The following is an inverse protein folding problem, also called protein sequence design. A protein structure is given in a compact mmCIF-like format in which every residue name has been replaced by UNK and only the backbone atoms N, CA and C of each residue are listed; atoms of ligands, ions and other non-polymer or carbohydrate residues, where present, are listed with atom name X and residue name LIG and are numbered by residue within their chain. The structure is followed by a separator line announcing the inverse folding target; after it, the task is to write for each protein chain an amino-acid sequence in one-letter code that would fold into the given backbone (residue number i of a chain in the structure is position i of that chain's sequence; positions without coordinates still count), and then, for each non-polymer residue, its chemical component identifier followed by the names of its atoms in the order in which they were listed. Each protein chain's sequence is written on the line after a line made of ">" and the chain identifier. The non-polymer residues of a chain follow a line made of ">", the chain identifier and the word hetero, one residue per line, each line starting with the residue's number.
data_IF_373263252227
#
_entry.id   IF_373263252227
#
_cell.length_a   1.000
_cell.length_b   1.000
_cell.length_c   1.000
_cell.angle_alpha   90.00
_cell.angle_beta   90.00
_cell.angle_gamma   90.00
#
_symmetry.space_group_name_H-M   'P 1'
#
loop_
_entity.id
_entity.type
_entity.pdbx_description
1 polymer ?
#
# COMPACT_ATOMS: atom_id res chain seq x y z
N UNK A 1 -53.70 8.07 22.42
CA UNK A 1 -53.07 6.92 21.16
C UNK A 1 -51.85 8.03 20.58
N UNK A 2 -51.60 9.39 19.80
CA UNK A 2 -50.28 9.33 19.37
C UNK A 2 -49.24 9.51 20.52
N UNK A 3 -49.28 9.50 22.08
CA UNK A 3 -48.10 9.17 22.48
C UNK A 3 -47.52 7.92 22.85
N UNK A 4 -48.01 7.12 23.10
CA UNK A 4 -47.85 5.44 22.66
C UNK A 4 -46.79 5.46 21.32
N UNK A 5 -47.12 5.73 20.45
CA UNK A 5 -46.86 5.46 19.07
C UNK A 5 -44.95 6.33 18.77
N UNK A 6 -44.91 7.37 19.80
CA UNK A 6 -43.46 8.32 19.80
C UNK A 6 -43.14 7.94 20.96
N UNK A 7 -43.00 6.87 21.96
CA UNK A 7 -42.41 5.94 22.32
C UNK A 7 -41.57 5.16 22.41
N UNK A 8 -42.48 4.20 21.21
CA UNK A 8 -42.16 3.52 20.87
C UNK A 8 -40.94 3.39 19.68
N UNK A 9 -41.41 4.51 18.83
CA UNK A 9 -40.00 4.91 17.86
C UNK A 9 -39.29 5.29 18.43
N UNK A 10 -39.13 6.20 19.92
CA UNK A 10 -38.22 6.32 20.20
C UNK A 10 -37.10 5.70 21.12
N UNK A 11 -38.06 4.41 21.68
CA UNK A 11 -37.51 3.01 21.86
C UNK A 11 -36.39 2.44 21.04
N UNK A 12 -37.15 2.44 19.84
CA UNK A 12 -36.39 1.71 18.88
C UNK A 12 -35.46 2.00 18.17
N UNK A 13 -35.41 3.68 18.02
CA UNK A 13 -33.82 4.59 17.72
C UNK A 13 -33.36 4.21 18.78
N UNK A 14 -33.22 4.11 19.89
CA UNK A 14 -32.38 3.82 21.50
C UNK A 14 -31.65 2.67 20.76
N UNK A 15 -32.59 1.65 21.21
CA UNK A 15 -32.38 0.43 20.68
C UNK A 15 -31.28 0.02 19.50
N UNK A 16 -31.67 0.82 18.38
CA UNK A 16 -31.08 0.80 17.18
C UNK A 16 -29.45 1.61 17.02
N UNK A 17 -29.91 2.64 17.59
CA UNK A 17 -28.37 3.21 18.37
C UNK A 17 -27.17 2.50 18.86
N UNK A 18 -27.75 1.64 20.14
CA UNK A 18 -27.35 1.29 21.10
C UNK A 18 -26.86 -0.61 19.93
N UNK A 19 -27.30 -1.16 19.02
CA UNK A 19 -27.27 -2.00 18.65
C UNK A 19 -26.44 -1.75 17.20
N UNK A 20 -26.41 -0.72 16.93
CA UNK A 20 -24.97 -0.17 15.78
C UNK A 20 -23.91 0.08 16.54
N UNK A 21 -23.59 0.92 17.47
CA UNK A 21 -22.56 1.37 18.41
C UNK A 21 -22.01 -0.48 18.93
N UNK A 22 -22.38 -1.09 19.15
CA UNK A 22 -21.90 -2.79 19.92
C UNK A 22 -21.68 -3.13 18.34
N UNK A 23 -22.47 -3.34 17.08
CA UNK A 23 -21.56 -4.00 16.25
C UNK A 23 -20.58 -2.88 15.26
N UNK A 24 -20.26 -1.75 15.85
CA UNK A 24 -19.50 -1.15 15.36
C UNK A 24 -18.47 -1.43 16.32
N UNK A 25 -18.27 -1.33 17.43
CA UNK A 25 -17.16 -2.01 18.43
C UNK A 25 -16.56 -3.52 18.19
N UNK A 26 -17.46 -4.18 17.87
CA UNK A 26 -16.90 -5.82 17.24
C UNK A 26 -16.08 -5.65 16.05
N UNK A 27 -16.94 -4.54 14.98
CA UNK A 27 -16.11 -5.19 13.44
C UNK A 27 -15.45 -3.43 13.32
N UNK A 28 -14.82 -2.73 13.78
CA UNK A 28 -13.93 -1.72 13.82
C UNK A 28 -12.73 -2.12 13.63
N UNK A 29 -11.58 -3.54 14.28
CA UNK A 29 -11.39 -4.05 14.00
C UNK A 29 -10.30 -4.51 12.51
N UNK A 30 -11.69 -5.26 11.96
CA UNK A 30 -12.21 -5.70 10.75
C UNK A 30 -12.16 -4.60 9.84
N UNK A 31 -12.57 -3.98 9.76
CA UNK A 31 -12.93 -3.11 8.87
C UNK A 31 -11.53 -2.79 8.16
N UNK A 32 -10.33 -2.33 8.15
CA UNK A 32 -9.19 -2.34 7.18
C UNK A 32 -9.21 -3.49 6.60
N UNK A 33 -9.25 -5.06 6.82
CA UNK A 33 -9.11 -5.87 6.18
C UNK A 33 -10.21 -6.21 5.27
N UNK A 34 -11.64 -6.09 5.70
CA UNK A 34 -12.63 -5.64 4.90
C UNK A 34 -12.64 -5.08 3.49
N UNK A 35 -12.30 -3.42 3.86
CA UNK A 35 -11.91 -3.04 3.24
C UNK A 35 -10.59 -3.47 1.98
N UNK A 36 -9.86 -3.46 2.26
CA UNK A 36 -8.46 -4.46 1.55
C UNK A 36 -9.52 -5.50 0.44
N UNK A 37 -10.22 -5.95 1.06
CA UNK A 37 -10.55 -7.78 0.53
C UNK A 37 -12.07 -6.93 -0.86
N UNK A 38 -12.53 -5.67 -0.08
CA UNK A 38 -13.47 -5.44 -1.02
C UNK A 38 -12.76 -5.11 -1.98
N UNK A 39 -11.49 -4.07 -1.88
CA UNK A 39 -10.82 -3.49 -3.34
C UNK A 39 -10.63 -4.43 -4.19
N UNK A 40 -9.74 -5.49 -3.49
CA UNK A 40 -9.50 -6.69 -4.40
C UNK A 40 -10.67 -7.56 -4.88
N UNK A 41 -11.56 -7.23 -4.72
CA UNK A 41 -13.09 -7.74 -5.36
C UNK A 41 -13.16 -6.74 -6.44
N UNK A 42 -13.36 -5.76 -6.05
CA UNK A 42 -13.61 -4.86 -7.46
C UNK A 42 -12.42 -5.22 -8.54
N UNK A 43 -11.11 -5.24 -7.88
CA UNK A 43 -10.51 -5.26 -9.47
C UNK A 43 -10.10 -6.33 -9.85
N UNK A 44 -10.71 -7.61 -9.42
CA UNK A 44 -10.09 -8.84 -9.99
C UNK A 44 -11.77 -9.13 -10.24
N UNK A 45 -13.04 -8.39 -10.17
CA UNK A 45 -14.44 -8.33 -10.72
C UNK A 45 -14.01 -8.75 -11.84
N UNK A 46 -13.59 -8.64 -12.88
CA UNK A 46 -13.49 -8.74 -14.63
C UNK A 46 -12.85 -9.68 -14.81
N UNK A 47 -11.78 -10.19 -13.88
CA UNK A 47 -11.07 -11.82 -14.24
C UNK A 47 -11.91 -12.95 -13.91
N UNK A 48 -12.65 -12.21 -12.24
CA UNK A 48 -13.45 -13.32 -11.97
C UNK A 48 -14.55 -13.70 -13.04
N UNK A 49 -15.15 -12.39 -14.04
CA UNK A 49 -16.05 -12.86 -14.66
C UNK A 49 -15.76 -13.53 -16.01
N UNK A 50 -14.70 -13.52 -16.43
CA UNK A 50 -14.03 -14.62 -17.49
C UNK A 50 -13.87 -15.84 -16.77
N UNK A 51 -13.64 -15.80 -16.23
CA UNK A 51 -13.08 -17.51 -15.21
C UNK A 51 -14.89 -18.01 -14.99
N UNK A 52 -15.54 -17.19 -15.03
CA UNK A 52 -17.09 -17.43 -14.19
C UNK A 52 -17.55 -18.32 -15.40
N UNK A 53 -17.37 -17.52 -16.64
CA UNK A 53 -17.72 -18.48 -17.86
C UNK A 53 -17.12 -19.37 -18.20
N UNK A 54 -15.75 -19.31 -18.30
CA UNK A 54 -14.83 -20.43 -18.18
C UNK A 54 -15.32 -21.82 -17.29
N UNK A 55 -15.68 -21.50 -16.26
CA UNK A 55 -16.13 -22.62 -15.64
C UNK A 55 -17.66 -22.93 -15.75
N UNK A 56 -18.18 -22.70 -17.02
CA UNK A 56 -20.01 -22.93 -16.73
C UNK A 56 -20.89 -22.42 -16.18
N UNK A 57 -20.45 -20.79 -15.77
CA UNK A 57 -21.40 -19.94 -15.01
C UNK A 57 -21.37 -20.28 -13.05
N UNK A 58 -20.12 -21.20 -12.94
CA UNK A 58 -20.03 -21.45 -11.45
C UNK A 58 -19.39 -20.39 -10.88
N UNK A 59 -19.93 -19.76 -10.11
CA UNK A 59 -19.25 -18.10 -9.82
C UNK A 59 -18.60 -18.52 -8.38
N UNK A 60 -18.96 -19.69 -7.37
CA UNK A 60 -18.20 -20.27 -6.38
C UNK A 60 -16.63 -20.75 -6.79
N UNK A 61 -16.60 -21.62 -7.82
CA UNK A 61 -15.67 -21.82 -8.06
C UNK A 61 -14.41 -20.79 -8.84
N UNK A 62 -15.08 -20.15 -9.41
CA UNK A 62 -14.40 -18.63 -10.16
C UNK A 62 -13.73 -18.28 -8.97
N UNK A 63 -14.36 -17.68 -7.84
CA UNK A 63 -14.04 -17.08 -7.19
C UNK A 63 -13.29 -17.89 -6.14
N UNK A 64 -13.15 -18.94 -6.20
CA UNK A 64 -12.36 -19.85 -5.24
C UNK A 64 -10.76 -20.06 -5.69
N UNK A 65 -10.93 -20.55 -6.97
CA UNK A 65 -9.62 -20.52 -7.65
C UNK A 65 -8.72 -19.04 -7.52
N UNK A 66 -9.51 -17.87 -8.07
CA UNK A 66 -8.96 -16.45 -8.56
C UNK A 66 -8.51 -16.29 -6.66
N UNK A 67 -9.15 -16.79 -5.49
CA UNK A 67 -8.33 -16.07 -4.23
C UNK A 67 -7.53 -16.79 -4.11
N UNK A 68 -7.35 -18.32 -4.44
CA UNK A 68 -6.37 -19.36 -4.12
C UNK A 68 -5.01 -18.79 -4.62
N UNK A 69 -5.14 -18.41 -5.99
CA UNK A 69 -4.07 -17.88 -7.10
C UNK A 69 -3.48 -16.45 -6.03
N UNK A 70 -4.69 -15.66 -5.77
CA UNK A 70 -3.78 -14.53 -5.21
C UNK A 70 -3.11 -14.72 -4.12
N UNK A 71 -3.50 -15.65 -3.38
CA UNK A 71 -3.06 -15.83 -1.83
C UNK A 71 -1.63 -16.49 -2.17
N UNK A 72 -1.69 -17.61 -2.83
CA UNK A 72 -0.13 -18.31 -3.75
C UNK A 72 0.68 -17.70 -4.07
N UNK A 73 0.27 -16.36 -4.99
CA UNK A 73 0.82 -15.55 -5.40
C UNK A 73 1.39 -14.76 -4.11
N UNK A 74 1.07 -14.03 -3.97
CA UNK A 74 0.86 -13.31 -2.33
C UNK A 74 2.18 -14.12 -1.44
N UNK A 75 1.67 -15.34 -1.22
CA UNK A 75 2.83 -16.44 -0.46
C UNK A 75 3.80 -16.29 -0.93
N UNK A 76 3.79 -16.74 -2.20
CA UNK A 76 5.20 -17.21 -3.30
C UNK A 76 6.24 -15.88 -2.87
N UNK A 77 5.68 -14.74 -3.32
CA UNK A 77 6.32 -12.95 -3.44
C UNK A 77 7.12 -12.82 -1.84
N UNK A 78 6.08 -13.30 -0.75
CA UNK A 78 6.70 -12.94 0.33
C UNK A 78 7.86 -13.57 0.96
N UNK A 79 7.57 -15.49 0.60
CA UNK A 79 8.62 -16.01 0.65
C UNK A 79 9.99 -15.96 -0.04
N UNK A 80 9.39 -15.51 -1.33
CA UNK A 80 11.09 -15.13 -1.93
C UNK A 80 11.76 -14.31 -1.98
N UNK A 81 10.80 -12.78 -1.15
CA UNK A 81 11.57 -11.56 -0.98
C UNK A 81 12.40 -12.00 0.94
N UNK A 82 11.74 -12.73 1.54
CA UNK A 82 11.88 -13.24 2.75
C UNK A 82 13.42 -14.06 2.73
N UNK A 83 13.40 -14.91 2.04
CA UNK A 83 14.36 -16.09 1.87
C UNK A 83 15.53 -15.18 1.19
N UNK A 84 15.87 -14.23 -0.01
CA UNK A 84 16.70 -13.64 -0.57
C UNK A 84 17.16 -12.40 0.68
N UNK A 85 16.01 -12.13 1.52
CA UNK A 85 16.51 -10.86 2.46
C UNK A 85 17.99 -11.51 3.42
N UNK A 86 17.21 -12.42 4.03
CA UNK A 86 17.69 -13.40 5.20
C UNK A 86 19.13 -13.91 4.41
N UNK A 87 19.34 -14.77 3.10
CA UNK A 87 20.47 -14.99 3.26
C UNK A 87 21.35 -13.83 2.56
N UNK A 88 20.91 -12.42 2.15
CA UNK A 88 21.74 -11.54 1.36
C UNK A 88 22.26 -10.71 2.81
N UNK A 89 21.15 -10.21 4.05
CA UNK A 89 21.68 -10.21 5.54
C UNK A 89 22.80 -10.80 6.11
N UNK A 90 22.56 -11.78 6.30
CA UNK A 90 23.45 -13.34 6.42
C UNK A 90 24.64 -13.01 6.26
N UNK A 91 24.91 -13.20 5.07
CA UNK A 91 26.56 -12.84 3.91
C UNK A 91 26.87 -11.94 4.24
N UNK A 92 26.45 -10.47 4.18
CA UNK A 92 27.00 -9.38 4.89
C UNK A 92 27.52 -9.41 6.15
N UNK A 93 26.31 -10.22 6.92
CA UNK A 93 26.96 -9.74 8.51
C UNK A 93 28.84 -11.11 8.49
N UNK A 94 28.25 -12.00 7.36
CA UNK A 94 29.58 -13.09 7.50
C UNK A 94 30.70 -12.15 7.04
N UNK A 95 30.87 -11.30 6.09
CA UNK A 95 31.96 -10.72 5.58
C UNK A 95 32.60 -9.81 5.94
N UNK A 96 30.93 -9.09 7.11
CA UNK A 96 31.22 -8.02 8.32
C UNK A 96 32.45 -8.92 9.03
N UNK A 97 32.02 -9.81 9.92
CA UNK A 97 32.70 -10.36 11.02
C UNK A 97 34.04 -10.96 10.20
N UNK A 98 33.72 -11.32 9.07
CA UNK A 98 35.13 -12.15 8.48
C UNK A 98 36.60 -11.15 8.07
N UNK A 99 36.05 -10.30 8.36
CA UNK A 99 37.47 -9.29 7.80
C UNK A 99 37.41 -9.34 6.36
N UNK A 100 36.66 -9.72 5.57
CA UNK A 100 36.74 -9.19 4.11
C UNK A 100 36.28 -7.82 3.44
N UNK A 101 35.93 -7.38 4.21
CA UNK A 101 35.03 -5.87 4.32
C UNK A 101 35.84 -5.08 5.15
N UNK A 102 36.87 -4.32 4.73
CA UNK A 102 37.99 -3.38 5.61
C UNK A 102 37.17 -3.16 6.83
N UNK A 103 37.93 -3.45 8.24
CA UNK A 103 38.04 -3.35 9.46
C UNK A 103 36.57 -2.05 9.65
N UNK A 104 35.61 -2.21 10.03
CA UNK A 104 35.16 -0.83 10.65
C UNK A 104 35.92 0.27 10.72
N UNK A 105 37.10 -0.02 11.38
CA UNK A 105 37.94 1.14 11.60
C UNK A 105 38.31 1.52 10.53
N UNK A 106 38.82 0.52 9.42
CA UNK A 106 39.00 1.28 7.72
C UNK A 106 38.00 2.38 7.36
N UNK A 107 36.86 1.91 7.43
CA UNK A 107 35.41 2.42 6.97
C UNK A 107 35.26 3.79 7.64
N UNK A 108 35.54 3.84 8.95
CA UNK A 108 35.34 5.09 9.66
C UNK A 108 36.51 6.47 9.21
N UNK A 109 37.27 5.72 9.41
CA UNK A 109 38.39 6.59 8.65
C UNK A 109 38.89 7.09 7.20
N UNK A 110 38.34 5.75 5.89
CA UNK A 110 37.72 6.62 4.77
C UNK A 110 36.32 7.49 4.91
N UNK A 111 35.76 7.70 5.76
CA UNK A 111 34.37 8.02 5.82
C UNK A 111 35.07 9.73 6.61
N UNK A 112 35.57 9.73 7.88
CA UNK A 112 36.13 10.81 8.31
C UNK A 112 36.97 11.83 7.33
N UNK A 113 37.71 10.90 6.73
CA UNK A 113 38.88 11.62 5.85
C UNK A 113 38.56 12.01 4.25
N UNK A 114 37.13 11.53 4.01
CA UNK A 114 37.13 11.79 2.37
C UNK A 114 35.36 13.54 2.93
N UNK A 115 34.77 12.62 3.98
CA UNK A 115 33.64 13.96 4.46
C UNK A 115 33.84 14.67 5.13
N UNK A 116 34.77 14.72 5.90
CA UNK A 116 35.68 15.65 6.84
C UNK A 116 36.32 16.34 5.91
N UNK A 117 36.51 15.90 4.84
CA UNK A 117 37.66 17.16 3.07
C UNK A 117 36.00 18.20 3.25
N UNK A 118 35.20 17.30 3.10
CA UNK A 118 34.05 18.27 1.99
C UNK A 118 33.04 19.04 3.31
N UNK A 119 33.16 18.60 4.71
CA UNK A 119 31.99 19.14 5.60
C UNK A 119 33.03 18.98 6.87
N UNK A 120 33.73 20.36 7.10
CA UNK A 120 34.83 19.92 8.38
C UNK A 120 33.95 19.78 10.03
N UNK A 121 32.57 20.22 10.21
CA UNK A 121 31.88 20.27 10.73
C UNK A 121 30.91 19.12 11.51
N UNK A 122 30.97 17.83 10.22
CA UNK A 122 30.21 17.10 10.41
C UNK A 122 30.32 15.56 11.26
N UNK A 123 30.63 15.45 12.70
CA UNK A 123 31.10 14.76 13.05
C UNK A 123 30.13 13.20 12.96
N UNK A 124 30.04 12.78 12.28
CA UNK A 124 29.49 11.41 11.70
C UNK A 124 30.24 9.88 11.83
N UNK A 125 29.57 9.48 13.15
CA UNK A 125 29.92 8.17 14.09
C UNK A 125 28.94 7.37 12.91
N UNK A 126 29.46 6.38 12.34
CA UNK A 126 29.21 5.90 11.03
C UNK A 126 29.08 4.21 12.17
N UNK A 127 29.78 3.87 13.13
CA UNK A 127 28.90 2.90 14.07
C UNK A 127 27.35 3.46 14.75
N UNK A 128 27.53 4.77 14.72
CA UNK A 128 25.63 5.21 15.37
C UNK A 128 24.80 5.28 14.17
N UNK A 129 25.44 5.45 12.62
CA UNK A 129 24.13 5.31 12.08
C UNK A 129 23.99 4.12 11.55
N UNK A 130 25.07 3.16 11.34
CA UNK A 130 24.70 1.83 11.01
C UNK A 130 23.86 0.76 12.27
N UNK A 131 24.44 1.22 13.44
CA UNK A 131 23.53 1.08 14.71
C UNK A 131 22.06 1.45 14.96
N UNK A 132 21.70 2.53 14.48
CA UNK A 132 20.67 3.23 14.07
C UNK A 132 19.81 2.84 13.33
N UNK A 133 20.69 2.14 11.87
CA UNK A 133 19.72 1.52 10.86
C UNK A 133 19.06 0.08 11.44
N UNK A 134 19.74 -0.46 11.85
CA UNK A 134 19.83 -1.41 12.59
C UNK A 134 18.88 -1.79 13.54
N UNK A 135 19.01 -0.93 14.99
CA UNK A 135 17.75 -0.65 15.35
C UNK A 135 16.33 -0.19 15.19
N UNK A 136 16.74 0.32 14.07
CA UNK A 136 14.96 1.18 13.34
C UNK A 136 14.75 -0.08 12.50
N UNK A 137 15.45 -1.02 11.93
CA UNK A 137 15.11 -2.70 11.11
C UNK A 137 14.40 -3.23 12.26
N UNK A 138 15.58 -3.40 13.21
CA UNK A 138 14.93 -4.54 14.26
C UNK A 138 13.39 -4.19 14.48
N UNK A 139 13.36 -3.06 15.01
CA UNK A 139 12.13 -2.46 15.52
C UNK A 139 11.04 -1.83 15.03
N UNK A 140 11.24 -2.38 13.69
CA UNK A 140 9.98 -2.38 12.47
C UNK A 140 9.67 -3.97 12.06
N UNK A 141 10.49 -4.46 11.74
CA UNK A 141 10.47 -5.96 11.56
C UNK A 141 10.31 -6.91 12.50
N UNK A 142 11.37 -6.87 13.76
CA UNK A 142 11.05 -8.09 14.50
C UNK A 142 9.19 -8.24 14.95
N UNK A 143 8.74 -7.23 15.16
CA UNK A 143 7.02 -6.92 15.25
C UNK A 143 6.34 -7.97 14.40
N UNK A 144 6.94 -7.81 12.67
CA UNK A 144 6.34 -8.56 11.55
C UNK A 144 6.40 -9.92 12.41
N UNK A 145 7.23 -10.56 12.73
CA UNK A 145 8.02 -11.90 13.07
C UNK A 145 7.03 -12.20 14.20
N UNK A 146 7.31 -11.26 15.01
CA UNK A 146 6.01 -11.59 16.46
C UNK A 146 4.46 -11.51 16.43
N UNK A 147 4.16 -11.05 15.51
CA UNK A 147 2.69 -10.82 14.64
C UNK A 147 2.39 -11.96 13.70
N UNK A 148 2.83 -12.65 13.62
CA UNK A 148 2.54 -14.00 12.81
C UNK A 148 1.16 -14.73 12.64
N UNK A 149 0.57 -14.74 13.70
CA UNK A 149 -0.57 -15.26 14.62
C UNK A 149 -1.80 -14.10 13.67
N UNK A 150 -1.64 -13.16 14.13
CA UNK A 150 -2.21 -11.50 13.40
C UNK A 150 -2.23 -11.72 11.89
N UNK A 151 -0.92 -11.71 11.51
CA UNK A 151 -0.63 -11.28 10.10
C UNK A 151 -1.73 -12.74 8.90
N UNK A 152 -1.45 -13.86 10.08
CA UNK A 152 -1.96 -15.07 9.44
C UNK A 152 -3.98 -14.82 9.29
N UNK A 153 -3.81 -14.49 10.38
CA UNK A 153 -5.63 -14.25 10.98
C UNK A 153 -5.75 -13.56 9.73
N UNK A 154 -5.40 -12.14 9.76
CA UNK A 154 -5.92 -10.67 8.60
C UNK A 154 -5.81 -11.65 7.24
N UNK A 155 -4.56 -12.45 6.64
CA UNK A 155 -4.72 -12.96 5.50
C UNK A 155 -5.71 -13.68 5.30
N UNK A 156 -6.11 -14.71 6.10
CA UNK A 156 -7.35 -15.76 6.16
C UNK A 156 -8.98 -14.69 6.00
N UNK A 157 -8.90 -13.69 6.89
CA UNK A 157 -9.79 -13.63 6.92
C UNK A 157 -10.26 -12.61 5.36
N UNK A 158 -9.10 -11.67 5.05
CA UNK A 158 -9.16 -10.96 3.70
C UNK A 158 -9.25 -11.97 2.40
N UNK A 159 -8.98 -13.04 2.85
CA UNK A 159 -9.20 -13.85 1.48
C UNK A 159 -10.35 -14.72 1.68
N UNK A 160 -10.95 -14.84 2.97
CA UNK A 160 -12.56 -15.39 3.11
C UNK A 160 -13.25 -14.35 2.58
N UNK A 161 -12.97 -13.07 2.71
CA UNK A 161 -13.90 -12.07 2.61
C UNK A 161 -14.03 -11.59 1.14
N UNK A 162 -12.93 -11.58 0.48
CA UNK A 162 -12.72 -11.40 -0.91
C UNK A 162 -13.03 -12.39 -1.67
N UNK A 163 -13.20 -13.78 -1.45
CA UNK A 163 -14.20 -14.69 -1.67
C UNK A 163 -15.50 -14.58 -1.87
N UNK A 164 -15.89 -14.58 -0.71
CA UNK A 164 -17.20 -14.07 -1.06
C UNK A 164 -17.71 -12.61 -1.26
N UNK A 165 -16.98 -11.55 -1.48
CA UNK A 165 -17.16 -10.42 -2.56
C UNK A 165 -17.21 -10.84 -3.83
N UNK A 166 -16.30 -11.77 -4.32
CA UNK A 166 -16.38 -12.06 -5.41
C UNK A 166 -17.84 -12.88 -5.59
N UNK A 167 -18.15 -14.01 -5.49
CA UNK A 167 -18.96 -15.24 -5.38
C UNK A 167 -20.33 -14.31 -5.28
N UNK A 168 -20.66 -13.38 -3.81
CA UNK A 168 -21.83 -13.25 -3.82
C UNK A 168 -22.44 -11.11 -4.03
N UNK A 169 -21.37 -10.66 -4.71
CA UNK A 169 -20.67 -8.93 -5.04
C UNK A 169 -22.19 -9.10 -5.98
N UNK A 170 -23.13 -8.99 -6.96
CA UNK A 170 -24.07 -9.16 -7.11
C UNK A 170 -25.13 -9.37 -6.57
N UNK A 171 -25.41 -9.83 -5.28
CA UNK A 171 -26.33 -10.17 -4.01
C UNK A 171 -26.02 -8.74 -3.41
N UNK A 172 -24.82 -8.50 -2.44
CA UNK A 172 -23.77 -7.65 -1.69
C UNK A 172 -24.74 -6.30 -2.64
N UNK A 173 -24.08 -6.03 -3.59
CA UNK A 173 -24.58 -4.69 -4.78
C UNK A 173 -26.23 -4.14 -4.48
N UNK A 174 -27.22 -5.22 -4.88
CA UNK A 174 -28.60 -5.37 -4.52
C UNK A 174 -28.82 -4.87 -3.30
N UNK A 175 -28.55 -5.34 -2.17
CA UNK A 175 -28.79 -5.26 -0.40
C UNK A 175 -28.37 -4.25 -0.61
N UNK A 176 -27.40 -3.24 -1.22
CA UNK A 176 -26.74 -1.64 -0.93
C UNK A 176 -27.51 -0.85 -1.54
N UNK A 177 -27.79 -1.26 -2.59
CA UNK A 177 -29.04 -0.16 -3.11
C UNK A 177 -30.18 -0.23 -2.41
N UNK A 178 -30.45 -1.44 -2.29
CA UNK A 178 -31.54 -1.59 -1.72
C UNK A 178 -32.32 -1.37 -0.07
N UNK A 179 -31.06 -0.75 0.72
CA UNK A 179 -31.59 0.04 1.77
C UNK A 179 -30.67 1.42 1.63
N UNK A 180 -30.06 1.60 0.37
CA UNK A 180 -30.45 3.72 0.31
C UNK A 180 -31.46 3.62 0.11
N UNK A 181 -31.60 5.24 0.71
CA UNK A 181 -32.96 6.50 0.59
C UNK A 181 -32.49 6.47 -0.23
N UNK A 182 -31.73 6.53 -1.45
CA UNK A 182 -31.58 7.44 -2.96
C UNK A 182 -32.04 6.56 -4.11
N UNK A 183 -32.18 7.08 -5.63
CA UNK A 183 -32.76 7.04 -6.19
C UNK A 183 -31.51 5.74 -7.15
N UNK A 184 -32.13 4.31 -7.58
CA UNK A 184 -31.29 3.65 -7.69
C UNK A 184 -29.77 4.23 -8.96
N UNK A 185 -30.48 5.15 -9.33
CA UNK A 185 -29.69 5.86 -10.82
C UNK A 185 -28.47 6.53 -9.49
N UNK A 186 -28.49 7.09 -8.32
CA UNK A 186 -27.71 7.65 -8.00
C UNK A 186 -26.73 6.74 -7.02
N UNK A 187 -27.29 5.64 -6.79
CA UNK A 187 -26.34 4.82 -6.37
C UNK A 187 -25.67 3.90 -7.24
N UNK A 188 -26.06 3.75 -8.42
CA UNK A 188 -25.10 3.05 -9.43
C UNK A 188 -23.84 3.91 -10.15
N UNK A 189 -24.71 5.26 -9.90
CA UNK A 189 -23.37 6.56 -10.03
C UNK A 189 -22.34 6.54 -8.85
N UNK A 190 -22.67 6.08 -8.10
CA UNK A 190 -21.96 5.89 -6.26
C UNK A 190 -20.90 4.91 -6.31
N UNK A 191 -21.63 3.52 -6.79
CA UNK A 191 -21.23 2.66 -7.22
C UNK A 191 -19.65 2.11 -8.20
N UNK A 192 -20.35 2.85 -9.43
CA UNK A 192 -19.21 2.94 -10.64
C UNK A 192 -18.08 4.02 -10.37
N UNK A 193 -18.51 5.11 -9.52
CA UNK A 193 -17.22 6.06 -9.58
C UNK A 193 -16.26 5.45 -8.86
N UNK A 194 -16.61 4.33 -7.53
CA UNK A 194 -15.87 4.04 -6.60
C UNK A 194 -15.60 3.05 -7.14
N UNK A 195 -15.77 2.19 -7.80
CA UNK A 195 -15.18 1.13 -8.83
C UNK A 195 -14.06 1.36 -9.30
N UNK A 196 -14.62 2.45 -10.40
CA UNK A 196 -13.19 3.59 -11.22
C UNK A 196 -12.20 3.96 -10.48
N UNK A 197 -12.07 4.81 -9.57
CA UNK A 197 -11.57 5.22 -8.18
C UNK A 197 -10.61 3.45 -7.88
N UNK A 198 -11.16 2.76 -7.53
CA UNK A 198 -10.43 1.56 -6.97
C UNK A 198 -9.43 1.15 -7.88
N UNK A 199 -10.59 0.61 -8.82
CA UNK A 199 -9.24 0.14 -10.26
C UNK A 199 -8.49 1.72 -10.42
N UNK A 200 -8.52 2.38 -10.85
CA UNK A 200 -7.56 3.41 -11.59
C UNK A 200 -6.46 3.90 -10.29
N UNK A 201 -6.64 3.88 -8.87
CA UNK A 201 -5.53 3.83 -8.28
C UNK A 201 -4.68 2.46 -7.70
N UNK A 202 -5.27 1.25 -7.91
CA UNK A 202 -4.91 -0.05 -7.45
C UNK A 202 -3.60 -0.44 -9.16
N UNK A 203 -4.50 -0.30 -10.08
CA UNK A 203 -3.18 -0.46 -11.44
C UNK A 203 -2.53 1.11 -11.86
N UNK A 204 -2.57 1.89 -10.93
CA UNK A 204 -1.45 3.24 -11.37
C UNK A 204 -0.03 2.47 -9.87
N UNK A 205 -0.65 2.30 -8.97
CA UNK A 205 0.16 1.55 -8.28
C UNK A 205 1.03 0.45 -8.91
N UNK A 206 0.59 -0.26 -9.51
CA UNK A 206 1.36 -1.36 -10.04
C UNK A 206 1.96 -0.74 -11.12
N UNK A 207 1.74 -0.23 -12.36
CA UNK A 207 2.50 0.63 -12.94
C UNK A 207 3.58 1.55 -12.56
N UNK A 208 3.07 1.98 -11.26
CA UNK A 208 4.54 3.14 -10.58
C UNK A 208 4.97 1.87 -9.75
N UNK A 209 5.13 0.68 -9.31
CA UNK A 209 5.61 -0.29 -8.67
C UNK A 209 6.88 -1.13 -9.92
N UNK A 210 6.36 -1.20 -11.26
CA UNK A 210 7.39 -2.18 -12.08
C UNK A 210 8.03 -0.90 -12.67
N UNK A 211 7.68 0.38 -12.72
CA UNK A 211 8.46 1.61 -13.43
C UNK A 211 10.12 1.89 -12.43
N UNK A 212 9.20 2.05 -10.64
CA UNK A 212 10.08 1.98 -9.73
C UNK A 212 11.28 0.78 -9.72
N UNK A 213 10.39 -0.29 -9.82
CA UNK A 213 11.78 -1.49 -9.21
C UNK A 213 12.15 -1.72 -10.97
N UNK A 214 12.13 -1.29 -12.37
CA UNK A 214 12.85 -1.64 -13.66
C UNK A 214 13.97 -0.07 -12.87
N UNK A 215 13.76 1.11 -12.46
CA UNK A 215 14.74 2.29 -12.27
C UNK A 215 15.57 2.46 -10.93
N UNK A 216 15.12 1.30 -10.04
CA UNK A 216 16.39 0.86 -8.83
C UNK A 216 17.01 -0.18 -9.63
N UNK A 217 16.49 -1.12 -10.09
CA UNK A 217 17.03 -2.40 -10.99
C UNK A 217 18.19 -1.25 -11.90
N UNK A 218 17.66 -1.13 -12.65
CA UNK A 218 19.04 0.04 -13.63
C UNK A 218 19.88 0.82 -13.19
N UNK A 219 19.62 1.62 -11.80
CA UNK A 219 20.79 2.26 -11.33
C UNK A 219 21.63 1.11 -10.48
N UNK A 220 21.28 0.45 -9.54
CA UNK A 220 21.84 -0.89 -9.21
C UNK A 220 23.06 -1.36 -10.53
N UNK A 221 22.32 -1.55 -11.30
CA UNK A 221 23.38 -2.15 -12.55
C UNK A 221 24.09 -1.00 -13.16
N UNK A 222 23.63 0.28 -13.29
CA UNK A 222 24.36 1.58 -13.40
C UNK A 222 25.47 1.43 -12.95
N UNK A 223 25.41 1.38 -11.41
CA UNK A 223 26.23 1.81 -10.32
C UNK A 223 27.04 0.69 -9.79
N UNK A 224 27.03 -0.49 -10.53
CA UNK A 224 27.69 -1.62 -10.31
C UNK A 224 27.45 -2.22 -8.74
N UNK A 225 25.81 -1.85 -8.03
CA UNK A 225 25.54 -2.99 -6.90
C UNK A 225 25.31 -4.65 -7.66
N UNK A 226 25.97 -5.60 -6.95
CA UNK A 226 25.55 -6.59 -7.06
C UNK A 226 24.01 -6.86 -7.05
N UNK A 227 23.37 -8.27 -7.86
CA UNK A 227 22.13 -8.66 -8.00
C UNK A 227 20.99 -7.59 -8.01
N UNK A 228 21.51 -6.67 -9.10
CA UNK A 228 20.55 -5.72 -9.30
C UNK A 228 19.60 -5.92 -10.10
N UNK A 229 19.44 -6.89 -10.48
CA UNK A 229 17.95 -7.94 -11.11
C UNK A 229 16.72 -8.41 -10.16
N UNK A 230 17.64 -8.75 -8.68
CA UNK A 230 17.22 -8.99 -7.46
C UNK A 230 16.35 -8.05 -6.96
N UNK A 231 17.16 -7.23 -6.96
CA UNK A 231 16.86 -5.84 -5.65
C UNK A 231 15.82 -4.98 -6.55
N UNK A 232 15.52 -4.63 -8.31
CA UNK A 232 15.36 -4.24 -8.67
C UNK A 232 13.70 -5.10 -8.56
N UNK A 233 13.36 -6.18 -8.72
CA UNK A 233 12.60 -7.20 -8.57
C UNK A 233 11.85 -6.72 -6.79
N UNK A 234 12.47 -6.99 -5.86
CA UNK A 234 12.60 -6.64 -4.35
C UNK A 234 12.24 -5.06 -3.98
N UNK A 235 12.78 -4.13 -5.26
CA UNK A 235 12.20 -2.67 -5.30
C UNK A 235 10.54 -2.67 -5.62
N UNK A 236 10.37 -3.15 -7.47
CA UNK A 236 9.42 -3.21 -7.14
C UNK A 236 7.76 -3.70 -6.11
N UNK A 237 8.14 -5.09 -5.10
CA UNK A 237 7.12 -4.86 -5.03
C UNK A 237 6.99 -4.05 -3.46
N UNK A 238 8.44 -3.75 -2.57
CA UNK A 238 8.15 -2.78 -2.09
C UNK A 238 7.63 -1.29 -2.47
N UNK A 239 7.82 -1.07 -3.23
CA UNK A 239 7.02 0.43 -3.98
C UNK A 239 5.60 0.72 -4.26
N UNK A 240 4.89 -0.46 -3.74
CA UNK A 240 3.76 -0.94 -3.51
C UNK A 240 3.25 -0.42 -2.52
N UNK A 241 4.43 -0.09 -1.60
CA UNK A 241 4.17 1.18 0.11
C UNK A 241 4.76 2.58 -0.71
N UNK A 242 3.81 3.07 -0.97
CA UNK A 242 4.45 4.20 -1.04
C UNK A 242 5.11 5.46 0.01
N UNK A 243 5.97 6.10 -1.08
CA UNK A 243 6.81 6.90 0.19
C UNK A 243 8.33 6.04 0.84
N UNK A 244 7.85 5.04 1.16
CA UNK A 244 8.87 4.49 1.85
C UNK A 244 9.30 2.92 1.14
N UNK A 245 8.64 2.46 0.41
CA UNK A 245 8.80 1.11 -0.73
C UNK A 245 10.76 1.05 -1.26
N UNK A 246 10.50 2.29 -2.02
CA UNK A 246 11.73 2.30 -2.96
C UNK A 246 13.38 2.50 -1.66
N UNK A 247 13.26 3.65 -0.73
CA UNK A 247 13.85 3.70 0.00
C UNK A 247 14.38 2.86 0.79
N UNK A 248 13.85 1.51 1.54
CA UNK A 248 13.88 0.05 1.52
C UNK A 248 15.08 -0.69 1.35
N UNK A 249 14.89 -0.57 -0.67
CA UNK A 249 16.22 -1.11 -1.23
C UNK A 249 17.28 -0.40 -0.99
N UNK A 250 17.30 1.07 -1.75
CA UNK A 250 17.61 2.32 -2.32
C UNK A 250 19.07 2.67 -0.96
N UNK A 251 18.70 2.66 0.17
CA UNK A 251 19.37 3.10 1.41
C UNK A 251 20.54 1.90 1.55
N UNK A 252 20.29 0.60 1.61
CA UNK A 252 21.08 -0.73 1.90
C UNK A 252 22.15 -0.15 0.35
N UNK A 253 21.32 -0.16 -0.82
CA UNK A 253 22.56 -0.39 -1.97
C UNK A 253 23.53 0.94 -2.00
N UNK A 254 22.84 2.31 -1.44
CA UNK A 254 23.65 3.23 -1.36
C UNK A 254 24.58 3.27 -0.45
N UNK A 255 24.41 2.39 0.86
CA UNK A 255 25.29 2.38 1.87
C UNK A 255 26.56 1.27 1.89
N UNK A 256 26.05 0.35 0.97
CA UNK A 256 26.66 -0.97 0.13
C UNK A 256 28.33 -0.24 -0.45
N UNK A 257 27.84 0.72 -1.29
CA UNK A 257 28.48 1.58 -1.85
C UNK A 257 29.67 2.27 -1.05
N UNK A 258 29.14 3.10 -0.27
CA UNK A 258 30.17 3.59 0.48
C UNK A 258 30.85 3.00 1.34
N UNK A 259 30.30 2.03 1.96
CA UNK A 259 31.10 1.05 2.54
C UNK A 259 32.61 -0.02 1.85
N UNK A 260 32.12 -0.20 0.85
CA UNK A 260 32.95 -0.98 -0.02
C UNK A 260 33.99 0.11 -0.86
N UNK A 261 34.18 1.39 -0.37
CA UNK A 261 35.14 2.28 -0.78
C UNK A 261 34.21 2.81 -2.01
N UNK A 262 33.59 2.67 -2.73
CA UNK A 262 33.27 2.98 -4.04
C UNK A 262 32.43 4.82 -3.90
N UNK A 263 32.74 5.31 -3.26
CA UNK A 263 32.09 6.76 -2.80
C UNK A 263 31.67 7.70 -3.98
N UNK A 264 31.98 7.31 -4.99
CA UNK A 264 31.89 8.23 -6.40
C UNK A 264 30.32 7.48 -7.29
N UNK A 265 30.29 6.04 -6.88
CA UNK A 265 29.46 5.30 -7.60
C UNK A 265 27.98 5.57 -6.63
N UNK A 266 28.41 5.40 -5.17
CA UNK A 266 27.68 6.19 -4.36
C UNK A 266 26.68 7.32 -4.31
N UNK A 267 27.48 8.41 -4.51
CA UNK A 267 26.69 9.18 -4.72
C UNK A 267 26.03 9.85 -5.77
N UNK A 268 26.82 8.80 -7.11
CA UNK A 268 25.79 8.68 -8.42
C UNK A 268 24.25 8.20 -7.91
N UNK A 269 25.03 6.91 -7.62
CA UNK A 269 23.59 6.39 -6.99
C UNK A 269 22.25 6.87 -6.36
N UNK A 270 23.01 7.90 -4.97
CA UNK A 270 22.23 8.88 -4.36
C UNK A 270 21.47 9.92 -5.32
N UNK A 271 21.83 10.55 -6.48
CA UNK A 271 21.58 11.45 -7.25
C UNK A 271 20.49 11.08 -8.01
N UNK A 272 20.68 9.41 -8.63
CA UNK A 272 20.16 8.45 -9.48
C UNK A 272 18.85 8.63 -8.91
N UNK A 273 18.78 8.02 -7.43
CA UNK A 273 17.34 7.46 -6.33
C UNK A 273 16.64 8.94 -6.35
N UNK A 274 17.24 10.25 -6.06
CA UNK A 274 16.79 11.72 -5.12
C UNK A 274 16.14 11.92 -7.00
N UNK A 275 16.06 12.00 -7.97
CA UNK A 275 16.35 12.92 -9.10
C UNK A 275 15.46 11.84 -9.78
N UNK A 276 15.72 10.77 -10.48
CA UNK A 276 15.06 9.91 -11.67
C UNK A 276 13.73 8.71 -10.65
N UNK A 277 14.44 8.56 -9.53
CA UNK A 277 12.97 7.64 -9.00
C UNK A 277 11.83 8.29 -7.90
N UNK A 278 12.91 9.08 -7.20
CA UNK A 278 12.10 10.35 -6.93
C UNK A 278 11.20 11.14 -7.52
N UNK A 279 11.18 11.46 -9.02
CA UNK A 279 10.43 12.14 -10.00
C UNK A 279 9.22 11.37 -10.06
N UNK A 280 9.43 9.56 -10.34
CA UNK A 280 7.83 8.63 -10.08
C UNK A 280 6.80 9.32 -9.30
N UNK A 281 7.55 9.31 -7.62
CA UNK A 281 6.48 9.50 -7.02
C UNK A 281 6.01 10.88 -6.97
N UNK A 282 6.47 12.32 -6.76
CA UNK A 282 6.54 13.29 -6.97
C UNK A 282 5.22 13.86 -8.12
N UNK A 283 5.92 13.43 -9.07
CA UNK A 283 5.17 13.66 -10.51
C UNK A 283 4.26 13.11 -11.46
N UNK A 284 4.66 11.31 -11.61
CA UNK A 284 3.99 10.09 -12.02
C UNK A 284 2.48 10.32 -11.55
N UNK A 285 2.89 9.52 -9.89
CA UNK A 285 1.99 9.09 -9.00
C UNK A 285 0.60 10.13 -8.87
N UNK A 286 0.59 11.25 -8.57
CA UNK A 286 -0.53 12.13 -8.73
C UNK A 286 -1.18 12.25 -9.82
N UNK A 287 -0.33 12.45 -10.62
CA UNK A 287 -0.79 12.25 -12.60
C UNK A 287 -1.82 10.78 -12.74
N UNK A 288 -1.05 10.13 -12.05
CA UNK A 288 -2.12 8.48 -12.79
C UNK A 288 -3.31 8.45 -11.59
N UNK A 289 -2.94 9.15 -10.73
CA UNK A 289 -4.44 8.73 -9.19
C UNK A 289 -5.54 10.48 -9.81
N UNK A 290 -5.01 11.05 -10.18
CA UNK A 290 -5.43 12.58 -10.37
C UNK A 290 -6.67 12.20 -11.62
N UNK A 291 -6.25 11.48 -12.96
CA UNK A 291 -7.01 11.63 -14.27
C UNK A 291 -8.41 10.81 -14.20
N UNK A 292 -8.60 10.18 -12.87
CA UNK A 292 -9.77 9.00 -13.00
C UNK A 292 -10.53 9.45 -12.10
N UNK A 293 -10.38 10.71 -11.46
CA UNK A 293 -11.69 10.85 -10.34
C UNK A 293 -12.38 12.34 -10.56
N UNK A 294 -11.66 12.79 -10.98
CA UNK A 294 -12.33 14.20 -11.65
C UNK A 294 -11.90 15.12 -10.50
N UNK A 295 -11.40 14.70 -9.52
CA UNK A 295 -10.66 15.56 -8.62
C UNK A 295 -9.15 16.00 -8.51
N UNK A 296 -9.21 17.69 -8.48
CA UNK A 296 -8.08 18.26 -8.31
C UNK A 296 -6.51 17.34 -7.93
N UNK A 297 -5.70 17.52 -8.28
CA UNK A 297 -4.68 16.77 -7.94
C UNK A 297 -3.71 16.88 -6.83
N UNK A 298 -4.04 18.05 -6.45
CA UNK A 298 -3.69 18.20 -4.91
C UNK A 298 -4.27 17.86 -3.81
N UNK A 299 -5.74 17.89 -4.16
CA UNK A 299 -6.79 17.22 -3.11
C UNK A 299 -6.47 15.38 -3.41
N UNK A 300 -5.86 14.84 -4.59
CA UNK A 300 -5.89 13.40 -4.16
C UNK A 300 -4.21 13.54 -3.60
N UNK A 301 -3.26 14.44 -3.87
CA UNK A 301 -2.36 13.80 -3.36
C UNK A 301 -2.73 14.28 -1.46
N UNK A 302 -3.21 15.18 -0.65
CA UNK A 302 -3.51 15.05 0.18
C UNK A 302 -4.21 14.58 0.91
N UNK A 303 -5.24 13.56 0.44
CA UNK A 303 -5.67 12.50 0.45
C UNK A 303 -5.37 11.07 0.70
N UNK A 304 -4.03 10.92 -0.17
CA UNK A 304 -2.93 10.12 0.13
C UNK A 304 -2.24 10.46 1.54
N UNK A 305 -1.77 11.28 1.88
CA UNK A 305 -1.16 11.87 2.80
C UNK A 305 -2.27 11.90 4.18
N UNK A 306 -3.26 12.63 4.24
CA UNK A 306 -4.46 12.08 5.61
C UNK A 306 -4.13 10.69 5.44
N UNK A 307 -4.61 9.97 4.78
CA UNK A 307 -5.20 8.22 4.47
C UNK A 307 -4.18 7.20 5.23
N UNK A 308 -3.04 7.62 4.93
CA UNK A 308 -1.70 7.07 5.32
C UNK A 308 -1.42 7.67 6.81
N UNK A 309 -1.65 8.53 7.05
CA UNK A 309 -1.43 9.55 8.76
C UNK A 309 -3.14 8.54 9.58
N UNK A 310 -3.90 8.00 8.87
CA UNK A 310 -5.08 7.83 9.29
C UNK A 310 -5.72 6.49 9.85
N UNK A 311 -5.29 5.66 8.74
CA UNK A 311 -5.18 4.03 8.30
C UNK A 311 -4.06 3.48 7.89
N UNK A 312 -2.43 4.17 8.40
CA UNK A 312 -1.53 3.51 7.68
C UNK A 312 -1.22 3.51 6.51
N UNK A 313 -0.53 1.74 6.04
CA UNK A 313 -0.25 1.48 4.60
C UNK A 313 -1.47 1.66 3.72
N UNK A 314 -2.59 0.84 4.08
CA UNK A 314 -3.77 0.91 3.70
C UNK A 314 -4.26 2.51 3.08
N UNK A 315 -4.06 3.11 3.93
CA UNK A 315 -4.81 4.91 3.83
C UNK A 315 -4.46 5.04 2.63
N UNK A 316 -3.70 4.87 2.09
CA UNK A 316 -2.59 5.01 1.08
C UNK A 316 -4.02 4.91 -0.66
N UNK A 317 -4.70 3.97 -0.57
CA UNK A 317 -6.24 3.19 -1.04
C UNK A 317 -7.38 4.39 -0.64
N UNK A 318 -7.24 4.01 0.54
CA UNK A 318 -8.61 4.69 1.48
C UNK A 318 -8.38 6.18 1.05
N UNK A 319 -7.56 6.57 0.86
CA UNK A 319 -7.67 8.26 1.12
C UNK A 319 -8.24 8.94 -0.15
N UNK A 320 -8.05 8.25 -1.30
CA UNK A 320 -8.22 8.71 -2.83
C UNK A 320 -9.70 8.13 -2.62
N UNK A 321 -10.03 6.97 -2.66
CA UNK A 321 -11.15 6.19 -2.38
C UNK A 321 -13.15 6.91 -1.54
N UNK A 322 -11.81 7.51 -0.18
CA UNK A 322 -13.00 8.41 0.69
C UNK A 322 -13.03 9.59 -0.40
N UNK A 323 -12.29 10.52 -0.76
CA UNK A 323 -12.27 11.91 -1.27
C UNK A 323 -13.03 11.75 -2.83
N UNK A 324 -12.77 10.55 -3.26
CA UNK A 324 -13.69 10.33 -4.51
C UNK A 324 -15.19 10.51 -4.16
N UNK A 325 -15.35 9.21 -3.14
CA UNK A 325 -16.75 9.18 -2.22
C UNK A 325 -17.45 11.03 -1.72
N UNK A 326 -16.57 11.40 -1.41
CA UNK A 326 -17.22 12.82 -0.86
C UNK A 326 -17.02 13.52 -2.22
N UNK A 327 -16.72 13.77 -3.22
CA UNK A 327 -17.12 14.14 -4.29
C UNK A 327 -18.53 13.72 -5.00
N UNK A 328 -18.53 12.52 -4.93
CA UNK A 328 -19.48 11.82 -5.52
C UNK A 328 -21.17 12.37 -5.11
N UNK A 329 -20.58 12.27 -3.43
CA UNK A 329 -22.11 12.33 -2.87
C UNK A 329 -22.20 14.24 -3.06
N UNK A 330 -21.31 15.07 -3.01
CA UNK A 330 -21.69 16.25 -2.97
C UNK A 330 -22.23 16.84 -4.36
N UNK A 331 -21.57 15.72 -5.74
CA UNK A 331 -22.33 16.05 -6.76
C UNK A 331 -23.99 15.72 -6.74
N UNK A 332 -24.08 14.89 -6.29
CA UNK A 332 -25.33 14.11 -6.02
C UNK A 332 -26.07 15.08 -5.12
N UNK A 333 -25.91 15.69 -4.33
CA UNK A 333 -26.64 16.87 -3.23
C UNK A 333 -27.06 17.93 -3.80
N UNK A 334 -25.98 18.23 -5.05
CA UNK A 334 -26.55 19.75 -5.78
C UNK A 334 -27.63 19.26 -6.60
N UNK A 335 -27.48 18.27 -7.39
CA UNK A 335 -28.90 17.62 -8.34
C UNK A 335 -29.83 17.24 -7.16
N UNK A 336 -30.23 16.90 -5.97
CA UNK A 336 -30.91 16.42 -5.39
C UNK A 336 -31.74 17.95 -4.74
N UNK A 337 -30.92 19.20 -4.06
CA UNK A 337 -31.07 20.27 -3.52
C UNK A 337 -31.18 21.33 -4.57
N UNK A 338 -31.85 21.45 -5.51
CA UNK A 338 -32.17 22.59 -6.18
C UNK A 338 -31.63 24.21 -5.63
N UNK A 339 -30.60 24.68 -6.30
CA UNK A 339 -30.29 26.05 -5.64
C UNK A 339 -31.57 26.65 -5.67
N UNK A 340 -32.34 26.91 -4.77
CA UNK A 340 -32.84 28.23 -4.37
C UNK A 340 -32.27 29.64 -4.88
N UNK A 341 -32.36 30.10 -6.45
CA UNK A 341 -32.03 31.01 -7.13
C UNK A 341 -31.87 32.32 -5.65
N UNK A 342 -30.94 32.47 -5.18
CA UNK A 342 -30.69 34.01 -4.51
C UNK A 342 -30.96 35.11 -5.18
#
# INVERSE_FOLDING_TARGET
>A
MANYKSAQLVFFFILSLITAGLCFLIFKSFIPTLAVAAIFAVVLSSLHERLTRAFGQRRGLAALVLTLVVVLVAVSVISFLTANIYQESHSFYLRVQGGETGSFEEISQIVETKLGGIFPNLDINIREVVDKIFAWATDHFAPLASSTANIFFNILLATAAAFFFLKDGTYLRKMLVSLSPLKDQHDDEILSRLSVTINSVVRGSLLIAAIQGTLVGLGFFIFSVPEAFLWGTVAAVTALIPGIGTALVLIPGIAFLFLTGHTGTAIGLLAWSAIIVGMVDNFLAPYLYGRASRVHPFLMFLSVIGGISAFGVAGFIFGPILMSLAFTLADIYRLIVPKQAM
#
